data_IF_387283573003
#
_entry.id   IF_387283573003
#
_cell.length_a   1.000
_cell.length_b   1.000
_cell.length_c   1.000
_cell.angle_alpha   90.00
_cell.angle_beta   90.00
_cell.angle_gamma   90.00
#
_symmetry.space_group_name_H-M   'P 1'
#
loop_
_entity.id
_entity.type
_entity.pdbx_description
1 polymer ?
#
# COMPACT_ATOMS: atom_id res chain seq x y z
N UNK A 1 -1.21 -4.76 26.15
CA UNK A 1 -0.52 -3.96 25.06
C UNK A 1 -1.07 -3.50 24.00
N UNK A 2 -1.68 -1.81 23.84
CA UNK A 2 -2.64 -1.94 23.09
C UNK A 2 -1.80 -1.89 21.81
N UNK A 3 -2.15 -2.51 20.68
CA UNK A 3 -1.36 -2.48 19.35
C UNK A 3 -1.96 -1.39 18.47
N UNK A 4 -1.59 -0.24 18.71
CA UNK A 4 -2.08 1.09 17.30
C UNK A 4 -1.91 0.37 15.74
N UNK A 5 -3.07 -0.45 15.34
CA UNK A 5 -3.33 -0.16 14.24
C UNK A 5 -3.70 0.56 13.78
N UNK A 6 -1.89 1.32 12.88
CA UNK A 6 -1.87 1.73 11.47
C UNK A 6 -3.28 1.76 10.55
N UNK A 7 -4.27 2.52 10.46
CA UNK A 7 -5.09 2.25 8.78
C UNK A 7 -4.44 3.10 7.77
N UNK A 8 -4.31 1.87 6.48
CA UNK A 8 -3.63 2.58 5.54
C UNK A 8 -4.70 2.76 4.44
N UNK A 9 -5.12 4.13 4.33
CA UNK A 9 -5.76 4.08 2.80
C UNK A 9 -5.10 3.36 1.51
N UNK A 10 -6.43 2.98 1.08
CA UNK A 10 -5.92 2.26 -0.22
C UNK A 10 -7.41 2.78 -1.08
N UNK A 11 -6.68 3.10 -2.45
CA UNK A 11 -7.76 3.99 -3.43
C UNK A 11 -7.78 2.87 -4.23
N UNK A 12 -7.06 1.42 -4.66
CA UNK A 12 -6.92 1.05 -5.81
C UNK A 12 -7.84 -0.06 -5.39
N UNK A 13 -8.79 -0.15 -5.66
CA UNK A 13 -10.02 -1.18 -5.78
C UNK A 13 -9.91 -2.54 -6.37
N UNK A 14 -8.96 -2.46 -7.47
CA UNK A 14 -8.65 -3.78 -8.25
C UNK A 14 -7.45 -4.17 -7.26
N UNK A 15 -7.17 -3.85 -5.99
CA UNK A 15 -6.17 -4.78 -5.24
C UNK A 15 -7.06 -5.86 -4.34
N UNK A 16 -6.49 -6.81 -4.43
CA UNK A 16 -6.62 -7.99 -3.76
C UNK A 16 -6.95 -7.95 -1.97
N UNK A 17 -5.98 -6.76 -1.92
CA UNK A 17 -6.35 -6.21 -0.41
C UNK A 17 -7.38 -5.07 0.19
N UNK A 18 -7.82 -4.58 -0.99
CA UNK A 18 -8.56 -3.54 -0.63
C UNK A 18 -10.26 -3.76 -0.23
N UNK A 19 -10.34 -3.11 0.63
CA UNK A 19 -11.59 -3.68 1.23
C UNK A 19 -12.26 -2.23 2.21
N UNK A 20 -13.08 -1.53 1.96
CA UNK A 20 -13.55 -0.18 1.87
C UNK A 20 -12.92 1.14 2.42
N UNK A 21 -12.28 1.40 1.02
CA UNK A 21 -10.94 2.35 1.08
C UNK A 21 -10.01 2.29 1.60
N UNK A 22 -9.61 1.12 2.56
CA UNK A 22 -8.69 0.39 3.10
C UNK A 22 -8.02 -1.07 2.49
N UNK A 23 -6.41 -0.63 2.89
CA UNK A 23 -6.00 -1.86 2.38
C UNK A 23 -5.83 -2.52 3.98
N UNK A 24 -5.99 -4.06 3.69
CA UNK A 24 -6.27 -4.92 4.79
C UNK A 24 -5.14 -5.85 4.70
N UNK A 25 -4.02 -5.86 4.00
CA UNK A 25 -2.53 -6.54 3.80
C UNK A 25 -1.89 -6.42 5.44
N UNK A 26 -1.10 -7.59 5.95
CA UNK A 26 -0.71 -7.49 7.31
C UNK A 26 0.41 -6.85 7.22
N UNK A 27 1.13 -6.51 5.98
CA UNK A 27 2.20 -5.38 6.04
C UNK A 27 2.10 -4.96 4.26
N UNK A 28 2.47 -3.75 4.22
CA UNK A 28 2.85 -2.97 3.15
C UNK A 28 4.56 -2.81 2.96
N UNK A 29 5.09 -3.12 1.36
CA UNK A 29 5.77 -2.58 1.14
C UNK A 29 5.95 -1.66 0.17
N UNK A 30 6.66 -0.81 0.58
CA UNK A 30 6.69 0.71 -0.68
C UNK A 30 8.16 1.23 -1.24
N UNK A 31 8.51 0.75 -2.13
CA UNK A 31 9.72 1.21 -2.38
C UNK A 31 9.58 2.00 -3.52
N UNK A 32 10.61 2.82 -4.05
CA UNK A 32 10.96 3.83 -5.02
C UNK A 32 10.68 3.36 -6.89
N UNK A 33 10.14 4.04 -7.00
CA UNK A 33 9.93 4.07 -8.94
C UNK A 33 11.26 4.32 -9.47
N UNK A 34 12.12 3.55 -9.80
CA UNK A 34 13.39 4.01 -10.85
C UNK A 34 14.64 4.14 -9.60
N UNK A 35 14.57 5.35 -9.34
CA UNK A 35 15.88 6.13 -8.44
C UNK A 35 15.59 5.54 -7.04
N UNK A 36 16.88 5.55 -6.53
CA UNK A 36 17.20 5.00 -5.12
C UNK A 36 15.97 5.70 -3.92
N UNK A 37 15.90 6.81 -4.37
CA UNK A 37 15.41 7.86 -3.13
C UNK A 37 14.07 8.28 -4.09
N UNK A 38 12.54 8.38 -3.88
CA UNK A 38 11.48 8.66 -3.77
C UNK A 38 11.72 10.23 -3.32
N UNK A 39 11.35 11.39 -4.26
CA UNK A 39 10.98 12.74 -3.31
C UNK A 39 9.63 13.07 -3.58
N UNK A 40 8.74 12.41 -4.22
CA UNK A 40 7.93 12.80 -4.37
C UNK A 40 6.50 10.72 -3.86
N UNK A 41 5.26 11.50 -3.75
CA UNK A 41 4.38 9.88 -3.13
C UNK A 41 4.06 9.26 -4.86
N UNK A 42 4.65 10.01 -5.92
CA UNK A 42 4.34 9.19 -7.51
C UNK A 42 5.21 8.94 -7.75
N UNK A 43 6.49 8.92 -7.20
CA UNK A 43 7.52 8.50 -7.51
C UNK A 43 7.56 7.07 -6.77
N UNK A 44 6.58 6.46 -5.73
CA UNK A 44 6.65 5.16 -4.45
C UNK A 44 5.24 4.34 -5.78
N UNK A 45 5.95 3.41 -5.46
CA UNK A 45 5.66 2.06 -5.96
C UNK A 45 5.06 0.78 -4.65
N UNK A 46 3.95 0.83 -4.79
CA UNK A 46 3.65 -0.12 -4.08
C UNK A 46 3.76 -1.94 -4.38
N UNK A 47 4.82 -2.30 -3.70
CA UNK A 47 4.66 -3.95 -4.16
C UNK A 47 3.84 -4.90 -3.52
N UNK A 48 3.49 -4.83 -2.16
CA UNK A 48 2.08 -5.23 -1.76
C UNK A 48 0.82 -5.37 -2.60
N UNK A 49 0.65 -4.43 -3.88
CA UNK A 49 -0.47 -4.56 -4.87
C UNK A 49 -0.89 -5.85 -5.38
N UNK A 50 -1.74 -6.73 -5.04
CA UNK A 50 -1.95 -8.00 -5.80
C UNK A 50 -2.96 -7.73 -6.60
N UNK A 51 -3.42 -7.33 -7.66
CA UNK A 51 -4.51 -8.05 -9.02
C UNK A 51 -5.48 -8.45 -8.24
N UNK A 52 -6.81 -8.07 -7.47
CA UNK A 52 -7.54 -8.69 -7.59
C UNK A 52 -8.35 -9.34 -8.92
N UNK A 53 -8.91 -10.90 -8.92
CA UNK A 53 -9.17 -11.78 -10.49
C UNK A 53 -10.13 -10.58 -10.94
#
# INVERSE_FOLDING_TARGET
>A
MEVNRIQVKCGVDTCNFYKNNYCHANSIEVNPQGSMKSKTSDETQCTTFIPSR
#
